data_IF_827683660066
#
_entry.id   IF_827683660066
#
_cell.length_a   1.000
_cell.length_b   1.000
_cell.length_c   1.000
_cell.angle_alpha   90.00
_cell.angle_beta   90.00
_cell.angle_gamma   90.00
#
_symmetry.space_group_name_H-M   'P 1'
#
loop_
_entity.id
_entity.type
_entity.pdbx_description
1 polymer ?
#
# COMPACT_ATOMS: atom_id res chain seq x y z
N UNK A 1 -21.90 -58.26 -14.75
CA UNK A 1 -21.26 -57.24 -14.20
C UNK A 1 -22.50 -56.19 -13.52
N UNK A 2 -22.95 -56.04 -12.06
CA UNK A 2 -23.88 -55.20 -11.70
C UNK A 2 -23.18 -54.38 -11.05
N UNK A 3 -23.55 -53.20 -11.30
CA UNK A 3 -23.74 -51.58 -11.02
C UNK A 3 -23.67 -51.15 -9.39
N UNK A 4 -22.36 -51.43 -8.70
CA UNK A 4 -22.14 -50.95 -7.04
C UNK A 4 -22.06 -49.78 -7.39
N UNK A 5 -21.97 -48.89 -8.10
CA UNK A 5 -21.31 -47.10 -8.48
C UNK A 5 -23.10 -46.24 -7.60
N UNK A 6 -23.91 -46.94 -7.76
CA UNK A 6 -25.04 -45.99 -7.47
C UNK A 6 -25.33 -46.05 -5.97
N UNK A 7 -25.37 -46.72 -5.11
CA UNK A 7 -25.59 -46.75 -3.81
C UNK A 7 -24.69 -45.96 -3.01
N UNK A 8 -23.39 -45.37 -3.12
CA UNK A 8 -22.95 -44.47 -2.32
C UNK A 8 -23.09 -43.01 -2.15
N UNK A 9 -23.95 -42.71 -3.47
CA UNK A 9 -24.81 -41.47 -3.77
C UNK A 9 -25.41 -40.51 -3.09
N UNK A 10 -26.11 -41.67 -3.11
CA UNK A 10 -27.71 -41.38 -2.32
C UNK A 10 -27.47 -41.21 -0.29
N UNK A 11 -26.43 -42.10 0.13
CA UNK A 11 -26.29 -41.73 1.11
C UNK A 11 -25.35 -41.02 1.88
N UNK A 12 -25.13 -39.99 1.32
CA UNK A 12 -24.03 -39.09 1.70
C UNK A 12 -24.88 -37.77 1.46
N UNK A 13 -26.12 -37.51 0.89
CA UNK A 13 -26.77 -36.27 0.56
C UNK A 13 -27.78 -36.29 1.56
N UNK A 14 -28.20 -37.41 2.14
CA UNK A 14 -29.19 -37.70 3.21
C UNK A 14 -29.12 -37.26 4.79
N UNK A 15 -27.58 -37.19 5.18
CA UNK A 15 -26.94 -36.88 6.42
C UNK A 15 -27.07 -35.83 6.35
N UNK A 16 -26.32 -34.55 5.52
CA UNK A 16 -25.99 -33.48 5.42
C UNK A 16 -27.34 -32.79 5.62
N UNK A 17 -28.26 -32.54 5.20
CA UNK A 17 -29.93 -32.09 5.42
C UNK A 17 -30.36 -31.69 7.00
N UNK A 18 -30.02 -32.65 8.06
CA UNK A 18 -30.22 -32.59 9.48
C UNK A 18 -29.57 -32.10 10.42
N UNK A 19 -28.12 -31.76 10.10
CA UNK A 19 -27.40 -30.73 11.16
C UNK A 19 -27.93 -29.29 11.01
N UNK A 20 -28.70 -28.83 12.47
CA UNK A 20 -28.85 -27.73 12.18
C UNK A 20 -27.60 -27.28 12.40
N UNK A 21 -27.60 -25.81 11.42
CA UNK A 21 -26.67 -24.88 11.50
C UNK A 21 -26.44 -24.26 12.74
N UNK A 22 -25.35 -24.40 13.79
CA UNK A 22 -25.27 -24.27 14.66
C UNK A 22 -23.74 -23.09 14.12
N UNK A 23 -24.47 -21.57 13.93
CA UNK A 23 -24.05 -20.48 13.86
C UNK A 23 -22.30 -20.34 14.37
N UNK A 24 -21.06 -21.27 13.89
CA UNK A 24 -19.92 -20.76 14.71
C UNK A 24 -18.81 -19.42 13.85
N UNK A 25 -19.00 -18.54 14.54
CA UNK A 25 -18.14 -17.51 14.09
C UNK A 25 -16.77 -17.72 13.16
N UNK A 26 -16.19 -18.78 13.86
CA UNK A 26 -14.69 -19.36 13.11
C UNK A 26 -15.24 -21.09 13.12
N UNK A 27 -15.71 -21.04 11.88
CA UNK A 27 -15.43 -22.20 11.00
C UNK A 27 -14.54 -22.69 10.37
N UNK A 28 -13.30 -22.68 10.57
CA UNK A 28 -12.17 -23.47 9.72
C UNK A 28 -12.65 -24.31 8.50
N UNK A 29 -13.40 -25.26 8.75
CA UNK A 29 -13.88 -26.44 8.00
C UNK A 29 -15.28 -25.99 6.79
N UNK A 30 -15.68 -24.50 7.16
CA UNK A 30 -16.32 -24.48 6.22
C UNK A 30 -16.48 -24.27 4.53
N UNK A 31 -16.61 -25.03 3.68
CA UNK A 31 -16.23 -24.99 2.30
C UNK A 31 -16.94 -24.06 1.73
N UNK A 32 -16.30 -22.97 1.64
CA UNK A 32 -16.85 -21.28 0.91
C UNK A 32 -17.98 -21.86 -0.41
N UNK A 33 -18.69 -21.29 -0.71
CA UNK A 33 -19.40 -21.38 -1.86
C UNK A 33 -18.45 -21.35 -3.24
N UNK A 34 -18.29 -22.21 -4.07
CA UNK A 34 -17.30 -22.97 -4.52
C UNK A 34 -17.33 -21.43 -5.74
N UNK A 35 -16.78 -21.04 -7.03
CA UNK A 35 -16.88 -20.60 -8.03
C UNK A 35 -17.65 -21.25 -8.96
N UNK A 36 -18.68 -20.49 -9.51
CA UNK A 36 -19.75 -21.04 -10.50
C UNK A 36 -18.54 -21.31 -11.91
N UNK A 37 -18.43 -22.29 -12.38
CA UNK A 37 -17.89 -22.51 -13.44
C UNK A 37 -18.21 -21.92 -14.67
N UNK A 38 -19.38 -21.41 -14.71
CA UNK A 38 -19.26 -19.85 -15.83
C UNK A 38 -19.54 -18.67 -15.40
N UNK A 39 -18.90 -18.33 -14.50
CA UNK A 39 -18.34 -17.00 -13.85
C UNK A 39 -17.90 -16.41 -15.01
N UNK A 40 -18.84 -14.69 -14.96
CA UNK A 40 -18.12 -14.08 -15.85
C UNK A 40 -16.53 -13.06 -15.20
N UNK A 41 -15.90 -13.42 -15.57
CA UNK A 41 -14.47 -13.21 -15.01
C UNK A 41 -13.62 -12.00 -15.60
N UNK A 42 -14.79 -10.97 -16.79
CA UNK A 42 -14.62 -9.88 -17.45
C UNK A 42 -13.94 -8.48 -15.79
N UNK A 43 -13.24 -8.12 -16.12
CA UNK A 43 -12.68 -6.97 -14.91
C UNK A 43 -13.09 -5.65 -14.41
N UNK A 44 -14.42 -5.83 -14.05
CA UNK A 44 -15.54 -4.55 -14.09
C UNK A 44 -15.70 -4.46 -12.27
N UNK A 45 -16.54 -3.39 -11.77
CA UNK A 45 -16.49 -3.48 -10.63
C UNK A 45 -17.50 -4.17 -9.84
N UNK A 46 -18.19 -4.98 -10.22
CA UNK A 46 -18.97 -5.76 -9.63
C UNK A 46 -18.18 -7.22 -9.00
N UNK A 47 -17.47 -7.77 -10.49
CA UNK A 47 -16.38 -8.94 -10.49
C UNK A 47 -15.05 -8.36 -9.43
N UNK A 48 -14.54 -6.94 -9.14
CA UNK A 48 -13.89 -6.39 -8.15
C UNK A 48 -14.00 -6.50 -6.90
N UNK A 49 -15.24 -6.43 -6.06
CA UNK A 49 -15.98 -6.66 -4.92
C UNK A 49 -16.46 -7.96 -4.47
N UNK A 50 -16.75 -8.37 -5.87
CA UNK A 50 -16.91 -10.17 -5.21
C UNK A 50 -15.84 -10.70 -5.27
N UNK A 51 -14.90 -10.55 -5.79
CA UNK A 51 -13.31 -11.42 -5.93
C UNK A 51 -12.22 -10.73 -4.37
N UNK A 52 -12.63 -9.39 -4.22
CA UNK A 52 -12.28 -8.97 -2.95
C UNK A 52 -12.75 -9.42 -1.72
N UNK A 53 -14.24 -9.47 -1.68
CA UNK A 53 -14.68 -10.23 -0.66
C UNK A 53 -14.05 -11.51 -0.21
N UNK A 54 -14.23 -12.55 -1.40
CA UNK A 54 -13.39 -13.72 -1.16
C UNK A 54 -12.28 -14.03 -1.10
N UNK A 55 -11.61 -12.80 -1.11
CA UNK A 55 -10.07 -13.19 -1.12
C UNK A 55 -9.31 -12.12 0.40
N UNK A 56 -10.21 -11.69 1.22
CA UNK A 56 -10.28 -10.49 2.10
C UNK A 56 -9.30 -11.06 3.19
N UNK A 57 -9.73 -12.16 3.83
CA UNK A 57 -8.53 -13.08 4.39
C UNK A 57 -7.35 -13.17 4.04
N UNK A 58 -6.77 -13.38 2.95
CA UNK A 58 -5.88 -12.83 2.27
C UNK A 58 -4.84 -12.01 2.42
N UNK A 59 -5.80 -11.08 1.77
CA UNK A 59 -5.61 -9.52 1.42
C UNK A 59 -5.03 -8.87 2.93
N UNK A 60 -6.01 -9.61 4.25
CA UNK A 60 -5.32 -9.20 5.72
C UNK A 60 -4.07 -9.59 5.99
N UNK A 61 -3.72 -10.97 5.37
CA UNK A 61 -2.56 -11.80 5.94
C UNK A 61 -1.11 -11.26 4.96
N UNK A 62 -2.04 -10.49 3.93
CA UNK A 62 -0.86 -10.17 3.21
C UNK A 62 -0.43 -8.85 4.11
N UNK A 63 -1.43 -7.71 4.26
CA UNK A 63 -1.32 -6.64 5.40
C UNK A 63 -0.19 -6.52 6.32
N UNK A 64 -1.02 -7.96 7.03
CA UNK A 64 0.45 -7.96 8.40
C UNK A 64 1.62 -8.20 7.93
N UNK A 65 2.37 -8.72 6.43
CA UNK A 65 3.37 -8.75 6.10
C UNK A 65 3.58 -7.13 5.72
N UNK A 66 3.10 -6.41 5.13
CA UNK A 66 3.29 -4.60 4.57
C UNK A 66 3.28 -4.43 5.82
N UNK A 67 2.78 -4.73 6.50
CA UNK A 67 3.02 -3.46 8.52
C UNK A 67 4.51 -3.21 8.53
N UNK A 68 5.32 -3.82 8.66
CA UNK A 68 6.88 -3.21 8.55
C UNK A 68 7.18 -2.27 7.49
N UNK A 69 6.36 -2.11 6.80
CA UNK A 69 6.52 -0.75 5.97
C UNK A 69 6.74 0.53 6.39
N UNK A 70 5.33 0.14 7.18
CA UNK A 70 4.83 1.50 8.26
C UNK A 70 5.47 1.55 9.48
N UNK A 71 6.13 0.47 9.96
CA UNK A 71 6.64 0.68 11.24
C UNK A 71 7.64 1.72 11.79
N UNK A 72 7.91 2.30 10.99
CA UNK A 72 8.88 3.65 11.09
C UNK A 72 8.17 5.06 11.24
N UNK A 73 6.92 5.08 10.50
CA UNK A 73 6.22 5.96 10.48
C UNK A 73 5.40 5.94 11.97
N UNK A 74 4.95 4.71 12.47
CA UNK A 74 4.14 5.13 13.56
C UNK A 74 5.31 5.10 14.59
N UNK A 75 6.81 4.63 15.13
CA UNK A 75 7.63 4.48 15.90
C UNK A 75 7.91 6.34 15.61
N UNK A 76 8.05 7.05 14.97
CA UNK A 76 8.43 8.40 14.47
C UNK A 76 7.06 9.49 15.30
N UNK A 77 5.31 8.92 14.75
CA UNK A 77 4.36 9.26 15.48
C UNK A 77 4.41 9.45 16.84
N UNK A 78 4.80 8.21 17.12
CA UNK A 78 4.78 7.50 19.10
C UNK A 78 6.19 8.49 19.33
N UNK A 79 7.33 8.80 19.13
CA UNK A 79 7.95 9.59 19.56
C UNK A 79 8.18 10.99 19.64
N UNK A 80 7.32 11.59 18.65
CA UNK A 80 6.77 12.73 18.45
C UNK A 80 5.74 13.26 19.45
N UNK A 81 4.92 12.26 19.76
CA UNK A 81 3.80 12.57 20.64
C UNK A 81 4.34 12.09 22.66
N UNK A 82 5.38 11.38 22.13
CA UNK A 82 5.90 11.23 23.55
C UNK A 82 7.27 12.08 24.05
N UNK A 83 7.56 13.30 23.25
CA UNK A 83 8.87 13.74 23.13
C UNK A 83 8.67 14.43 24.11
N UNK A 84 9.20 15.42 24.69
CA UNK A 84 9.61 16.53 25.96
C UNK A 84 8.73 17.41 25.35
N UNK A 85 7.85 18.88 25.42
CA UNK A 85 7.32 19.51 24.30
C UNK A 85 7.71 20.87 24.96
N UNK A 86 8.11 20.35 26.32
CA UNK A 86 8.91 22.19 27.28
C UNK A 86 9.13 22.60 26.25
N UNK A 87 9.31 24.36 26.07
CA UNK A 87 10.14 25.11 25.60
C UNK A 87 11.88 25.08 25.84
N UNK A 88 12.48 24.81 24.75
CA UNK A 88 13.92 24.95 25.55
C UNK A 88 14.45 26.33 24.35
N UNK A 89 15.44 26.91 25.28
CA UNK A 89 15.99 27.94 24.99
C UNK A 89 16.92 28.07 24.24
N UNK A 90 17.03 28.27 23.11
CA UNK A 90 18.46 27.73 22.06
C UNK A 90 19.66 28.33 22.49
N UNK A 91 19.40 29.69 22.82
CA UNK A 91 20.88 30.57 23.44
C UNK A 91 20.26 31.41 24.72
N UNK A 92 21.60 31.20 25.21
CA UNK A 92 21.71 31.79 26.73
C UNK A 92 21.61 33.42 26.66
N UNK A 93 22.17 34.02 26.18
CA UNK A 93 21.65 35.29 25.56
C UNK A 93 19.91 35.78 25.86
N UNK A 94 19.12 34.65 25.65
CA UNK A 94 17.45 34.76 25.15
C UNK A 94 17.18 34.22 26.38
N UNK A 95 17.39 33.51 27.53
CA UNK A 95 17.19 33.58 28.95
C UNK A 95 16.07 34.14 29.54
N UNK A 96 16.26 35.24 29.54
CA UNK A 96 15.51 36.57 30.06
C UNK A 96 14.55 36.43 29.30
N UNK A 97 14.27 36.46 27.80
CA UNK A 97 12.73 36.15 27.29
C UNK A 97 11.92 35.14 27.28
N UNK A 98 12.83 34.23 27.63
CA UNK A 98 12.15 32.64 27.86
C UNK A 98 11.42 32.66 29.21
N UNK A 99 11.45 33.44 30.47
CA UNK A 99 11.30 33.62 31.45
C UNK A 99 9.58 34.81 31.53
N UNK A 100 9.75 35.54 30.59
CA UNK A 100 8.88 36.69 30.07
C UNK A 100 7.63 35.86 29.24
N UNK A 101 7.96 35.29 28.68
CA UNK A 101 7.27 34.19 27.80
C UNK A 101 6.80 33.44 28.73
N UNK A 102 7.02 32.37 29.68
CA UNK A 102 6.38 31.65 30.80
C UNK A 102 5.15 32.77 31.22
N UNK A 103 5.92 33.67 31.57
CA UNK A 103 4.57 34.55 32.77
C UNK A 103 3.66 34.90 31.91
N UNK A 104 4.44 35.80 30.59
CA UNK A 104 3.33 36.12 29.60
C UNK A 104 2.22 35.11 28.48
N UNK A 105 1.46 34.40 29.62
CA UNK A 105 0.50 33.52 28.52
C UNK A 105 -0.65 34.43 28.13
N UNK A 106 -0.40 35.93 27.39
CA UNK A 106 -1.22 36.26 27.05
C UNK A 106 -1.00 35.93 24.97
N UNK A 107 -1.86 35.82 24.76
CA UNK A 107 -2.32 35.71 23.50
C UNK A 107 -1.37 36.30 21.64
N UNK A 108 -1.56 37.92 22.98
CA UNK A 108 -0.73 38.74 21.76
C UNK A 108 0.37 38.64 21.54
N UNK A 109 1.22 38.46 22.55
CA UNK A 109 2.44 38.45 23.33
C UNK A 109 3.64 37.15 22.62
N UNK A 110 2.85 36.08 22.11
CA UNK A 110 3.30 34.81 21.74
C UNK A 110 4.35 34.88 20.71
N UNK A 111 3.90 35.32 19.73
CA UNK A 111 3.90 35.65 18.20
C UNK A 111 5.80 35.98 18.08
N UNK A 112 6.01 37.57 19.28
CA UNK A 112 6.42 38.32 19.13
C UNK A 112 7.96 37.89 19.51
N UNK A 113 7.83 36.54 20.94
CA UNK A 113 8.81 36.07 21.79
C UNK A 113 9.08 34.63 20.71
N UNK A 114 8.18 34.04 20.01
CA UNK A 114 8.52 33.23 19.28
C UNK A 114 9.79 33.31 18.32
N UNK A 115 9.55 34.56 17.21
CA UNK A 115 10.19 35.16 16.64
C UNK A 115 11.64 35.55 17.10
N UNK A 116 11.35 35.49 18.33
CA UNK A 116 13.08 35.96 18.93
C UNK A 116 13.97 34.68 19.78
N UNK A 117 13.84 33.61 19.28
CA UNK A 117 14.53 32.18 19.46
C UNK A 117 14.02 31.50 20.65
N UNK A 118 12.64 31.66 20.80
CA UNK A 118 12.36 30.25 21.23
C UNK A 118 12.19 28.97 20.72
N UNK A 119 12.42 27.91 20.24
CA UNK A 119 12.52 26.82 19.72
C UNK A 119 10.70 26.31 20.22
N UNK A 120 9.92 26.27 19.64
CA UNK A 120 9.01 24.99 19.89
C UNK A 120 9.22 23.94 19.56
N UNK A 121 9.25 23.17 20.70
CA UNK A 121 8.82 21.60 20.76
C UNK A 121 9.37 20.48 19.86
N UNK A 122 11.17 20.82 19.84
CA UNK A 122 11.68 19.63 18.57
C UNK A 122 11.95 18.90 19.92
N UNK A 123 11.45 17.46 20.35
CA UNK A 123 11.34 16.35 20.56
C UNK A 123 12.96 16.40 20.91
N UNK A 124 13.33 16.45 22.35
CA UNK A 124 14.63 16.10 22.50
C UNK A 124 15.04 14.69 22.86
N UNK A 125 15.52 13.95 22.01
CA UNK A 125 15.46 12.70 21.83
C UNK A 125 17.11 12.14 22.06
N UNK A 126 16.93 10.88 23.67
CA UNK A 126 18.03 10.38 24.02
C UNK A 126 18.58 10.08 22.69
N UNK A 127 20.32 10.05 22.39
CA UNK A 127 21.47 9.58 21.73
C UNK A 127 21.20 8.40 21.14
N UNK A 128 20.80 7.52 21.97
CA UNK A 128 20.90 6.10 21.85
C UNK A 128 19.36 5.42 21.16
N UNK A 129 18.31 6.70 21.18
CA UNK A 129 17.02 6.30 20.12
C UNK A 129 17.19 6.92 19.11
N UNK A 130 18.06 8.16 18.79
CA UNK A 130 18.35 8.76 17.57
C UNK A 130 18.98 7.78 16.75
N UNK A 131 19.74 6.65 17.26
CA UNK A 131 21.00 5.93 16.36
C UNK A 131 19.59 4.60 16.22
N UNK A 132 19.40 4.20 17.42
CA UNK A 132 18.18 2.89 16.49
C UNK A 132 17.25 3.47 15.44
N UNK A 133 16.50 4.91 15.69
CA UNK A 133 15.84 5.47 14.69
C UNK A 133 16.43 5.73 13.08
N UNK A 134 17.63 6.00 13.55
CA UNK A 134 18.20 6.03 12.06
C UNK A 134 18.56 4.22 11.38
N UNK A 135 18.28 3.76 12.26
CA UNK A 135 19.04 1.97 11.60
C UNK A 135 18.11 1.20 11.30
N UNK A 136 16.56 1.73 12.23
CA UNK A 136 14.73 1.01 11.49
C UNK A 136 15.02 1.76 10.35
N UNK A 137 15.26 3.39 10.31
CA UNK A 137 14.69 4.09 8.85
C UNK A 137 15.89 3.00 7.46
N UNK A 138 16.71 2.94 7.67
CA UNK A 138 18.36 2.13 6.47
C UNK A 138 17.52 1.13 6.38
N UNK A 139 17.22 -0.05 7.45
CA UNK A 139 16.57 -0.98 7.34
C UNK A 139 15.20 -1.58 6.32
N UNK A 140 14.45 -0.40 6.66
CA UNK A 140 13.15 0.11 5.73
C UNK A 140 13.11 0.10 4.40
N UNK A 141 14.63 1.28 4.38
CA UNK A 141 14.82 1.65 2.83
C UNK A 141 15.25 0.35 2.30
N UNK A 142 15.96 -0.44 2.80
CA UNK A 142 16.95 -2.06 2.47
C UNK A 142 15.53 -2.81 2.14
N UNK A 143 14.78 -2.66 2.53
CA UNK A 143 14.11 -3.87 2.83
C UNK A 143 12.62 -3.58 1.43
N UNK A 144 12.14 -2.13 1.47
CA UNK A 144 11.33 -1.62 0.93
C UNK A 144 11.07 -2.06 -0.85
N UNK A 145 11.54 -2.06 -1.31
CA UNK A 145 11.73 -3.21 -2.44
C UNK A 145 10.94 -4.28 -2.72
N UNK A 146 11.83 -5.12 -1.48
CA UNK A 146 11.67 -6.61 -1.43
C UNK A 146 9.99 -7.01 -0.78
N UNK A 147 9.78 -6.09 -0.07
CA UNK A 147 8.22 -5.82 0.45
C UNK A 147 7.36 -6.45 -0.92
N UNK A 148 7.53 -5.22 -1.71
CA UNK A 148 6.72 -4.28 -2.83
C UNK A 148 6.79 -5.73 -3.74
N UNK A 149 8.00 -6.43 -3.70
CA UNK A 149 7.70 -7.73 -4.66
C UNK A 149 7.20 -8.72 -4.32
N UNK A 150 7.49 -8.67 -2.58
CA UNK A 150 6.65 -10.45 -1.91
C UNK A 150 5.18 -9.65 -2.28
N UNK A 151 4.72 -8.47 -2.07
CA UNK A 151 3.46 -8.57 -2.07
C UNK A 151 2.59 -8.65 -3.58
N UNK A 152 3.18 -8.19 -4.38
CA UNK A 152 3.05 -8.17 -6.10
C UNK A 152 3.01 -9.81 -6.26
N UNK A 153 3.84 -10.34 -5.89
CA UNK A 153 3.63 -11.46 -6.45
C UNK A 153 2.44 -12.38 -5.96
N UNK A 154 2.19 -12.44 -4.37
CA UNK A 154 0.87 -12.68 -3.89
C UNK A 154 -0.54 -12.19 -4.58
N UNK A 155 -0.09 -10.95 -4.34
CA UNK A 155 -1.51 -10.39 -4.92
C UNK A 155 -1.78 -10.33 -6.82
N UNK A 156 -0.74 -10.72 -7.69
CA UNK A 156 -0.93 -11.40 -8.58
C UNK A 156 -1.75 -12.58 -8.40
N UNK A 157 -1.28 -13.37 -7.98
CA UNK A 157 -1.65 -14.82 -7.82
C UNK A 157 -3.27 -14.79 -7.29
N UNK A 158 -3.33 -13.73 -6.34
CA UNK A 158 -4.72 -13.79 -5.99
C UNK A 158 -5.78 -13.21 -7.45
N UNK A 159 -4.92 -12.41 -7.85
CA UNK A 159 -6.23 -11.38 -9.15
C UNK A 159 -6.18 -12.86 -10.01
N UNK A 160 -5.22 -13.61 -10.30
CA UNK A 160 -5.04 -14.81 -11.65
C UNK A 160 -5.75 -15.96 -10.79
N UNK A 161 -6.42 -15.70 -9.55
CA UNK A 161 -7.81 -16.74 -9.00
C UNK A 161 -6.41 -18.35 -8.62
N UNK A 162 -5.09 -18.28 -8.52
CA UNK A 162 -4.10 -19.16 -8.14
C UNK A 162 -4.42 -19.75 -6.45
N UNK A 163 -4.36 -21.16 -6.23
CA UNK A 163 -4.15 -21.29 -5.00
C UNK A 163 -2.93 -20.44 -4.32
N UNK A 164 -3.16 -19.41 -3.17
CA UNK A 164 -2.39 -18.63 -2.90
C UNK A 164 -2.19 -19.30 -1.23
N UNK A 165 -1.04 -19.18 -0.66
CA UNK A 165 -0.13 -19.18 0.27
C UNK A 165 0.83 -17.98 0.74
N UNK A 166 -0.14 -17.23 1.49
CA UNK A 166 0.47 -15.91 1.64
C UNK A 166 1.56 -15.63 1.86
N UNK A 167 2.02 -16.42 2.50
CA UNK A 167 3.53 -16.32 3.35
C UNK A 167 4.43 -17.19 2.91
N UNK A 168 3.93 -18.37 1.95
CA UNK A 168 5.29 -19.11 1.69
C UNK A 168 5.37 -18.41 0.16
N UNK A 169 4.38 -17.65 -0.66
CA UNK A 169 4.53 -17.26 -1.62
C UNK A 169 4.85 -15.67 -1.68
N UNK A 170 5.29 -14.87 -0.67
CA UNK A 170 5.14 -13.83 -0.35
C UNK A 170 6.59 -13.87 -0.29
N UNK A 171 7.75 -14.56 0.27
CA UNK A 171 9.22 -15.26 0.41
C UNK A 171 9.77 -15.57 -0.90
N UNK A 172 8.84 -16.42 -1.21
CA UNK A 172 9.06 -17.19 -2.63
C UNK A 172 9.45 -15.96 -3.97
N UNK A 173 8.37 -15.07 -3.55
CA UNK A 173 8.53 -13.79 -4.75
C UNK A 173 9.98 -13.06 -4.60
N UNK A 174 10.31 -12.38 -3.20
CA UNK A 174 11.24 -11.91 -2.36
C UNK A 174 12.59 -12.79 -3.22
N UNK A 175 12.73 -13.94 -2.66
CA UNK A 175 13.74 -14.58 -2.97
C UNK A 175 14.22 -14.93 -4.57
N UNK A 176 13.33 -14.92 -5.63
CA UNK A 176 13.36 -15.03 -6.84
C UNK A 176 13.21 -13.80 -7.36
N UNK A 177 13.28 -12.50 -7.27
CA UNK A 177 13.65 -12.05 -7.81
C UNK A 177 14.78 -10.89 -6.46
N UNK A 178 15.44 -11.26 -5.82
CA UNK A 178 16.07 -10.92 -4.72
C UNK A 178 16.69 -9.66 -4.88
N UNK A 179 18.04 -9.70 -6.32
CA UNK A 179 18.65 -8.71 -6.84
C UNK A 179 18.34 -7.16 -7.17
N UNK A 180 16.68 -8.17 -8.13
CA UNK A 180 16.43 -7.21 -8.81
C UNK A 180 15.30 -6.54 -8.34
N UNK A 181 14.78 -6.54 -7.11
CA UNK A 181 13.95 -5.90 -5.86
C UNK A 181 14.44 -5.30 -5.23
N UNK A 182 15.51 -5.41 -4.72
CA UNK A 182 16.38 -4.82 -4.20
C UNK A 182 17.23 -3.06 -5.01
N UNK A 183 17.62 -3.54 -6.00
CA UNK A 183 17.54 -2.21 -6.79
C UNK A 183 16.54 -1.24 -7.23
N UNK A 184 15.35 -1.72 -7.50
CA UNK A 184 14.35 -1.37 -7.83
C UNK A 184 13.50 -0.53 -6.81
N UNK A 185 13.94 -1.37 -5.50
CA UNK A 185 13.45 -0.62 -4.58
C UNK A 185 14.00 0.60 -4.00
N UNK A 186 15.13 0.72 -4.08
CA UNK A 186 16.40 1.75 -3.95
C UNK A 186 16.09 3.04 -4.35
N UNK A 187 15.21 2.25 -5.81
CA UNK A 187 15.45 3.63 -6.75
C UNK A 187 13.87 4.08 -6.50
N UNK A 188 12.88 3.46 -6.20
CA UNK A 188 11.47 3.70 -6.00
C UNK A 188 11.46 4.42 -4.37
N UNK A 189 12.21 3.85 -3.91
CA UNK A 189 12.48 4.91 -2.52
C UNK A 189 12.95 6.22 -2.58
N UNK A 190 14.31 6.34 -3.76
CA UNK A 190 14.78 7.63 -4.28
C UNK A 190 14.12 8.18 -4.60
N UNK A 191 12.91 7.89 -5.66
CA UNK A 191 12.16 8.92 -6.15
C UNK A 191 10.88 9.70 -5.80
N UNK A 192 10.21 8.93 -4.74
CA UNK A 192 9.75 8.83 -3.67
C UNK A 192 10.11 10.32 -2.66
N UNK A 193 11.08 9.84 -2.60
CA UNK A 193 11.89 10.98 -1.72
C UNK A 193 12.57 12.24 -1.90
N UNK A 194 12.70 12.22 -3.56
CA UNK A 194 13.11 13.64 -4.51
C UNK A 194 11.48 14.58 -4.81
N UNK A 195 10.63 13.47 -5.05
CA UNK A 195 9.51 14.25 -5.45
C UNK A 195 8.74 14.72 -4.34
N UNK A 196 8.91 13.58 -2.78
CA UNK A 196 8.26 14.88 -1.83
C UNK A 196 9.44 15.89 -1.00
N UNK A 197 10.25 15.75 -1.19
CA UNK A 197 11.23 16.77 -1.20
C UNK A 197 10.36 18.27 -1.74
N UNK A 198 10.97 18.52 -3.41
CA UNK A 198 10.46 18.68 -3.89
C UNK A 198 8.87 19.32 -3.33
N UNK A 199 8.27 18.46 -3.71
CA UNK A 199 6.92 18.77 -3.40
C UNK A 199 6.58 19.84 -2.34
N UNK A 200 7.17 19.61 -0.95
CA UNK A 200 7.19 20.42 0.32
C UNK A 200 8.59 21.79 -0.32
N UNK A 201 8.99 21.53 -0.93
CA UNK A 201 10.16 22.48 -1.19
C UNK A 201 8.88 24.03 -2.06
N UNK A 202 8.20 23.42 -2.98
CA UNK A 202 7.73 24.88 -3.76
C UNK A 202 6.66 24.63 -2.81
N UNK A 203 5.62 24.11 -1.63
CA UNK A 203 4.46 24.24 -0.99
C UNK A 203 4.60 25.26 -0.47
N UNK A 204 6.03 25.61 0.29
CA UNK A 204 6.32 26.64 0.75
C UNK A 204 7.11 27.92 0.72
N UNK A 205 6.82 27.79 -1.60
CA UNK A 205 7.75 29.09 -1.81
C UNK A 205 6.00 29.89 -2.92
N UNK A 206 5.20 30.17 -2.19
CA UNK A 206 4.16 30.06 -3.15
C UNK A 206 4.44 32.11 -3.16
N UNK A 207 4.09 33.05 -4.27
CA UNK A 207 3.83 34.01 -4.41
C UNK A 207 4.90 34.73 -5.94
N UNK A 208 5.22 33.67 -6.84
CA UNK A 208 4.82 34.53 -7.79
C UNK A 208 4.75 32.69 -8.96
N UNK A 209 4.21 33.61 -9.60
CA UNK A 209 3.57 32.61 -11.21
C UNK A 209 4.18 31.52 -11.55
N UNK A 210 5.94 31.55 -11.93
CA UNK A 210 6.62 30.70 -11.91
C UNK A 210 6.78 29.34 -10.75
N UNK A 211 6.94 29.77 -9.94
CA UNK A 211 6.79 28.63 -8.31
C UNK A 211 5.74 28.23 -8.30
N UNK A 212 4.60 28.60 -8.12
CA UNK A 212 3.09 28.35 -8.58
C UNK A 212 3.27 27.22 -9.67
N UNK A 213 3.65 27.21 -10.94
CA UNK A 213 4.04 26.50 -11.55
C UNK A 213 4.56 25.09 -11.76
N UNK A 214 5.65 25.47 -11.17
CA UNK A 214 6.41 24.29 -10.48
C UNK A 214 5.97 23.11 -9.63
N UNK A 215 5.00 23.77 -8.58
CA UNK A 215 4.48 22.98 -7.64
C UNK A 215 3.47 22.05 -8.60
N UNK A 216 2.76 22.89 -9.68
CA UNK A 216 1.65 22.34 -10.19
C UNK A 216 2.62 20.90 -10.87
N UNK A 217 3.45 21.31 -11.46
CA UNK A 217 4.41 20.15 -12.65
C UNK A 217 4.57 18.87 -11.52
N UNK A 218 5.36 19.54 -10.65
CA UNK A 218 5.87 18.42 -9.39
C UNK A 218 4.43 17.58 -8.76
N UNK A 219 3.57 18.09 -8.04
CA UNK A 219 2.35 17.63 -8.15
C UNK A 219 1.85 16.36 -9.34
N UNK A 220 1.81 16.89 -10.71
CA UNK A 220 1.13 16.43 -11.47
C UNK A 220 2.35 15.12 -11.63
N UNK A 221 3.97 15.33 -11.30
CA UNK A 221 4.50 14.00 -11.53
C UNK A 221 4.52 12.91 -10.40
N UNK A 222 4.27 13.14 -9.36
CA UNK A 222 3.82 12.73 -7.95
C UNK A 222 2.46 11.80 -8.54
N UNK A 223 1.98 12.12 -9.32
CA UNK A 223 0.54 11.68 -9.42
C UNK A 223 0.79 10.36 -10.54
N UNK A 224 1.75 11.04 -11.25
CA UNK A 224 1.87 10.00 -12.38
C UNK A 224 3.19 8.88 -11.81
N UNK A 225 3.53 9.40 -11.09
CA UNK A 225 4.45 7.87 -10.52
C UNK A 225 3.71 7.18 -9.17
N UNK A 226 2.84 7.68 -8.83
CA UNK A 226 2.07 6.98 -8.06
C UNK A 226 1.15 5.76 -8.90
N UNK A 227 0.57 6.22 -9.93
CA UNK A 227 -0.10 5.35 -10.77
C UNK A 227 1.03 4.37 -11.62
N UNK A 228 2.29 4.81 -11.55
CA UNK A 228 3.49 4.17 -12.54
C UNK A 228 3.63 2.68 -11.71
N UNK A 229 3.85 2.77 -10.64
CA UNK A 229 4.33 2.30 -9.04
C UNK A 229 3.28 1.16 -9.22
N UNK A 230 2.02 1.01 -10.04
CA UNK A 230 0.71 0.16 -9.83
C UNK A 230 1.42 -0.94 -10.91
N UNK A 231 2.32 -1.06 -11.74
CA UNK A 231 2.98 -1.34 -12.79
C UNK A 231 4.37 -2.33 -12.59
N UNK A 232 5.13 -1.15 -12.17
CA UNK A 232 6.63 -1.00 -11.63
C UNK A 232 6.86 -3.28 -11.36
N UNK A 233 6.25 -3.32 -9.76
CA UNK A 233 6.87 -4.28 -9.21
C UNK A 233 6.04 -5.92 -9.78
N UNK A 234 5.05 -5.48 -10.63
CA UNK A 234 4.05 -6.46 -11.12
C UNK A 234 4.64 -6.73 -12.38
N UNK A 235 5.31 -6.07 -13.13
CA UNK A 235 6.13 -6.29 -14.24
C UNK A 235 7.33 -6.86 -13.82
N UNK A 236 7.92 -6.28 -12.85
CA UNK A 236 9.21 -6.91 -12.32
C UNK A 236 9.15 -8.55 -12.01
N UNK A 237 7.86 -9.49 -11.44
CA UNK A 237 8.00 -10.79 -10.59
C UNK A 237 7.12 -11.25 -12.44
N UNK A 238 6.66 -10.77 -12.98
CA UNK A 238 5.79 -11.24 -14.50
C UNK A 238 6.95 -11.31 -15.56
N UNK A 239 8.10 -11.09 -15.86
CA UNK A 239 9.00 -10.81 -16.84
C UNK A 239 10.20 -10.58 -16.56
N UNK A 240 11.23 -11.10 -17.31
CA UNK A 240 12.54 -11.44 -17.14
C UNK A 240 13.48 -9.78 -17.76
N UNK A 241 13.23 -8.96 -17.26
CA UNK A 241 13.08 -7.35 -18.03
C UNK A 241 13.96 -6.58 -17.12
N UNK A 242 15.21 -6.28 -18.00
CA UNK A 242 15.95 -5.31 -17.32
C UNK A 242 15.39 -4.17 -16.62
N UNK A 243 15.67 -3.31 -15.82
CA UNK A 243 15.28 -2.06 -15.09
C UNK A 243 14.71 -1.17 -15.75
N UNK A 244 15.31 -0.70 -16.54
CA UNK A 244 15.26 0.64 -17.27
C UNK A 244 14.19 0.36 -18.11
N UNK A 245 14.05 -0.41 -18.73
CA UNK A 245 13.01 -1.26 -19.33
C UNK A 245 11.49 -1.32 -18.50
N UNK A 246 11.18 -2.13 -17.22
CA UNK A 246 10.74 -2.27 -16.31
C UNK A 246 10.21 -0.54 -16.11
N UNK A 247 10.96 0.39 -16.02
CA UNK A 247 10.51 1.68 -15.75
C UNK A 247 9.52 2.76 -17.10
N UNK A 248 10.47 2.28 -17.90
CA UNK A 248 9.74 2.47 -19.33
C UNK A 248 8.70 2.01 -19.56
N UNK A 249 8.32 0.42 -19.34
CA UNK A 249 7.07 0.03 -20.01
C UNK A 249 6.10 0.71 -18.89
N UNK A 250 6.64 1.04 -17.53
CA UNK A 250 5.41 1.23 -16.44
C UNK A 250 4.94 2.63 -17.06
N UNK A 251 5.80 3.27 -17.34
CA UNK A 251 5.07 4.73 -17.56
C UNK A 251 4.51 4.76 -19.00
N UNK A 252 4.86 3.72 -20.02
CA UNK A 252 3.33 3.48 -20.87
C UNK A 252 2.05 3.27 -20.26
N UNK A 253 2.61 2.28 -19.53
CA UNK A 253 0.62 1.31 -19.35
C UNK A 253 0.17 2.42 -18.36
N UNK A 254 1.60 2.98 -17.57
CA UNK A 254 0.01 4.37 -16.95
C UNK A 254 -0.47 5.11 -17.74
N UNK A 255 -0.23 5.30 -19.16
CA UNK A 255 -0.82 6.18 -20.40
C UNK A 255 -1.88 5.44 -20.86
N UNK A 256 -1.43 3.90 -21.32
CA UNK A 256 -2.77 3.04 -21.65
C UNK A 256 -3.35 2.35 -21.54
N UNK A 257 -3.51 2.19 -19.88
CA UNK A 257 -4.19 2.18 -19.18
C UNK A 257 -4.54 3.02 -18.20
N UNK A 258 -5.10 4.51 -19.03
CA UNK A 258 -5.53 5.64 -17.87
C UNK A 258 -6.76 5.60 -17.43
N UNK A 259 -7.70 5.10 -18.10
CA UNK A 259 -9.18 5.22 -16.97
C UNK A 259 -9.40 4.26 -16.27
N UNK A 260 -8.45 2.88 -16.19
CA UNK A 260 -8.25 2.05 -15.17
C UNK A 260 -7.80 2.65 -14.07
N UNK A 261 -6.40 3.01 -14.37
CA UNK A 261 -5.67 3.45 -13.39
C UNK A 261 -6.15 4.83 -12.73
N UNK A 262 -6.80 5.91 -13.34
CA UNK A 262 -7.67 6.83 -12.76
C UNK A 262 -8.58 6.33 -11.54
N UNK A 263 -9.82 5.48 -12.21
CA UNK A 263 -10.79 5.08 -11.00
C UNK A 263 -9.91 4.39 -10.11
N UNK A 264 -8.77 3.28 -10.21
CA UNK A 264 -8.27 2.98 -8.98
C UNK A 264 -7.88 3.85 -8.38
N UNK A 265 -6.98 4.88 -8.71
CA UNK A 265 -6.55 5.92 -7.99
C UNK A 265 -7.51 6.89 -7.16
N UNK A 266 -8.63 6.99 -7.80
CA UNK A 266 -9.42 7.60 -7.42
C UNK A 266 -10.19 7.04 -6.26
N UNK A 267 -10.73 5.54 -6.35
CA UNK A 267 -10.75 4.84 -5.02
C UNK A 267 -10.04 4.62 -3.88
N UNK A 268 -8.50 4.90 -4.46
CA UNK A 268 -7.63 4.68 -3.28
C UNK A 268 -7.70 6.05 -2.27
N UNK A 269 -7.75 7.18 -3.08
CA UNK A 269 -7.74 8.52 -2.33
C UNK A 269 -9.32 8.65 -1.67
N UNK A 270 -10.66 8.03 -2.17
CA UNK A 270 -12.02 8.12 -1.71
C UNK A 270 -11.63 6.83 -0.21
N UNK A 271 -10.68 5.52 -0.61
CA UNK A 271 -10.18 4.96 0.76
C UNK A 271 -9.57 5.37 1.54
N UNK A 272 -9.01 6.31 1.94
CA UNK A 272 -8.00 7.15 2.13
C UNK A 272 -8.43 8.47 2.91
N UNK A 273 -9.38 8.76 2.79
CA UNK A 273 -10.32 10.10 2.88
C UNK A 273 -11.16 9.28 3.91
N UNK A 274 -11.97 8.49 3.54
CA UNK A 274 -12.74 7.54 4.29
C UNK A 274 -11.92 7.32 5.61
N UNK A 275 -11.09 6.64 5.29
CA UNK A 275 -10.27 6.51 7.09
C UNK A 275 -10.22 7.59 7.58
N UNK A 276 -9.63 8.70 6.88
CA UNK A 276 -9.06 10.10 7.39
C UNK A 276 -10.39 10.48 8.45
N UNK A 277 -11.31 10.77 7.61
CA UNK A 277 -13.11 10.49 8.30
C UNK A 277 -13.01 10.55 9.72
N UNK A 278 -13.09 8.94 9.28
CA UNK A 278 -13.44 8.34 11.12
C UNK A 278 -12.17 8.71 11.84
N UNK A 279 -10.70 8.88 11.68
CA UNK A 279 -10.19 9.08 12.78
C UNK A 279 -10.71 10.84 13.28
N UNK A 280 -10.87 11.82 12.37
CA UNK A 280 -11.11 13.28 12.77
C UNK A 280 -12.64 13.04 13.62
N UNK A 281 -13.30 12.07 13.42
CA UNK A 281 -14.50 11.78 13.89
C UNK A 281 -14.42 11.38 15.32
N UNK A 282 -14.07 10.41 15.74
CA UNK A 282 -14.44 9.35 16.37
C UNK A 282 -12.96 9.61 17.31
N UNK A 283 -11.85 9.76 16.80
CA UNK A 283 -10.58 10.08 17.93
C UNK A 283 -10.63 10.80 19.08
N UNK A 284 -11.33 12.45 18.55
CA UNK A 284 -11.52 13.51 19.50
C UNK A 284 -12.71 13.39 20.73
N UNK A 285 -13.45 12.35 20.30
CA UNK A 285 -14.60 12.03 21.46
C UNK A 285 -13.96 10.61 22.23
N UNK A 286 -12.48 10.61 22.23
CA UNK A 286 -11.90 9.25 22.98
C UNK A 286 -12.19 7.98 22.24
N UNK A 287 -12.63 7.56 21.16
CA UNK A 287 -12.87 5.98 20.56
C UNK A 287 -11.86 6.36 19.58
N UNK A 288 -10.96 5.09 20.16
CA UNK A 288 -9.28 5.21 19.19
C UNK A 288 -9.42 4.07 18.26
N UNK A 289 -10.07 3.16 18.22
CA UNK A 289 -9.98 2.30 17.32
C UNK A 289 -9.83 2.42 15.59
N UNK A 290 -10.16 3.42 15.27
CA UNK A 290 -10.16 4.11 14.14
C UNK A 290 -8.77 4.77 13.72
N UNK A 291 -7.65 4.65 14.75
CA UNK A 291 -6.18 4.78 14.39
C UNK A 291 -5.55 3.45 14.32
N UNK A 292 -6.08 2.15 14.33
CA UNK A 292 -5.56 1.10 14.35
C UNK A 292 -5.99 0.51 12.87
N UNK A 293 -7.30 0.87 12.77
CA UNK A 293 -8.27 0.44 11.29
C UNK A 293 -7.25 0.21 10.32
N UNK A 294 -6.73 1.34 9.68
CA UNK A 294 -6.02 1.04 8.59
C UNK A 294 -4.96 0.40 8.58
N UNK A 295 -3.91 0.09 9.66
CA UNK A 295 -3.22 -0.64 10.15
C UNK A 295 -3.29 -2.23 9.78
N UNK A 296 -4.70 -2.18 10.13
CA UNK A 296 -4.88 -3.77 9.65
C UNK A 296 -5.45 -4.19 8.00
N UNK A 297 -5.69 -3.11 7.23
CA UNK A 297 -6.08 -3.93 6.02
C UNK A 297 -5.80 -2.38 4.72
N UNK A 298 -5.30 -1.44 4.85
CA UNK A 298 -4.92 -0.42 3.68
C UNK A 298 -4.45 -0.93 3.12
N UNK A 299 -3.16 -0.95 3.55
CA UNK A 299 -1.60 -1.64 2.11
C UNK A 299 -2.32 -2.76 1.59
N UNK A 300 -2.83 -3.60 2.26
CA UNK A 300 -2.90 -4.55 1.41
C UNK A 300 -4.33 -5.14 0.33
N UNK A 301 -5.17 -3.53 0.96
CA UNK A 301 -6.22 -3.48 -0.19
C UNK A 301 -6.03 -2.32 -1.08
N UNK A 302 -4.99 -1.64 -0.73
CA UNK A 302 -4.70 -1.13 -1.69
C UNK A 302 -3.81 -1.09 -2.94
N UNK A 303 -2.94 -2.37 -2.66
CA UNK A 303 -2.45 -3.34 -3.35
C UNK A 303 -3.21 -4.02 -4.19
N UNK A 304 -4.41 -4.18 -3.76
CA UNK A 304 -4.74 -5.46 -4.13
C UNK A 304 -6.03 -4.28 -5.48
N UNK A 305 -6.54 -3.63 -5.13
CA UNK A 305 -6.83 -2.29 -6.15
C UNK A 305 -5.76 -2.29 -7.27
N UNK A 306 -4.85 -1.36 -6.89
CA UNK A 306 -3.75 -1.55 -7.71
C UNK A 306 -3.32 -2.80 -9.10
N UNK A 307 -3.29 -3.57 -8.11
CA UNK A 307 -3.14 -5.30 -8.91
C UNK A 307 -4.63 -5.03 -10.07
N UNK A 308 -5.97 -5.39 -9.29
CA UNK A 308 -7.13 -5.08 -10.43
C UNK A 308 -7.07 -4.51 -11.18
N UNK A 309 -6.44 -3.06 -11.34
CA UNK A 309 -6.80 -2.14 -11.82
C UNK A 309 -4.96 -2.46 -13.45
N UNK A 310 -4.24 -2.91 -12.64
CA UNK A 310 -3.19 -2.69 -14.02
C UNK A 310 -2.89 -4.00 -14.45
N UNK A 311 -2.83 -5.28 -14.07
CA UNK A 311 -2.73 -6.56 -14.31
C UNK A 311 -2.92 -6.73 -15.58
N UNK A 312 -4.64 -6.01 -15.77
CA UNK A 312 -5.25 -6.78 -17.25
C UNK A 312 -4.96 -6.05 -18.29
N UNK A 313 -4.72 -4.80 -17.88
CA UNK A 313 -3.71 -3.97 -19.11
C UNK A 313 -2.20 -4.73 -19.56
N UNK A 314 -1.21 -5.42 -18.40
CA UNK A 314 -0.10 -6.11 -18.67
C UNK A 314 -1.16 -7.26 -19.56
N UNK A 315 -1.90 -7.69 -19.24
CA UNK A 315 -2.09 -9.30 -20.12
C UNK A 315 -2.33 -9.08 -21.53
N UNK A 316 -3.66 -7.81 -21.56
CA UNK A 316 -3.51 -7.35 -22.78
C UNK A 316 -2.00 -7.20 -23.73
N UNK A 317 -1.44 -6.40 -22.84
CA UNK A 317 -0.35 -5.81 -24.10
C UNK A 317 1.14 -6.61 -24.20
N UNK A 318 1.15 -8.09 -23.33
CA UNK A 318 2.60 -8.50 -23.07
C UNK A 318 1.52 -9.85 -23.08
N UNK A 319 0.79 -10.14 -22.37
CA UNK A 319 0.62 -11.91 -22.46
C UNK A 319 -0.45 -12.11 -23.69
N UNK A 320 -1.04 -11.25 -24.09
CA UNK A 320 -2.48 -12.00 -24.70
C UNK A 320 -1.68 -12.23 -25.98
N UNK A 321 -1.31 -11.15 -26.63
CA UNK A 321 -0.61 -11.53 -27.79
C UNK A 321 0.30 -12.65 -28.23
N UNK A 322 1.23 -12.97 -27.26
CA UNK A 322 2.11 -13.90 -27.26
C UNK A 322 1.49 -15.43 -27.20
N UNK A 323 0.17 -15.61 -26.44
CA UNK A 323 -0.21 -16.68 -26.30
C UNK A 323 -1.43 -16.90 -27.42
N UNK A 324 -2.10 -15.93 -28.30
CA UNK A 324 -2.25 -16.25 -29.84
C UNK A 324 -1.67 -16.55 -30.64
N UNK A 325 -0.40 -15.62 -30.77
CA UNK A 325 0.74 -16.39 -32.00
C UNK A 325 0.98 -18.00 -31.76
N UNK A 326 1.60 -18.34 -30.94
CA UNK A 326 1.41 -19.50 -30.42
C UNK A 326 0.48 -21.05 -30.60
N UNK A 327 -0.79 -20.38 -30.08
CA UNK A 327 -2.05 -20.90 -31.00
C UNK A 327 -2.08 -21.12 -32.79
N UNK A 328 -1.63 -20.37 -33.20
CA UNK A 328 -2.06 -19.91 -34.63
C UNK A 328 -1.12 -20.57 -35.35
N UNK A 329 0.53 -21.04 -35.20
CA UNK A 329 1.49 -21.81 -35.52
C UNK A 329 1.34 -23.50 -35.04
N UNK A 330 0.80 -23.42 -34.08
CA UNK A 330 0.46 -24.89 -33.32
C UNK A 330 0.05 -25.57 -34.21
N UNK A 331 -1.52 -24.54 -35.05
CA UNK A 331 -2.68 -25.04 -35.96
C UNK A 331 -2.36 -24.72 -37.20
N UNK A 332 -1.26 -24.31 -37.60
CA UNK A 332 -0.43 -24.49 -39.20
C UNK A 332 0.29 -25.71 -39.40
N UNK A 333 1.05 -26.38 -38.66
CA UNK A 333 1.81 -27.37 -38.11
C UNK A 333 0.93 -28.74 -38.18
N UNK A 334 -0.32 -28.79 -37.95
CA UNK A 334 -1.37 -30.06 -37.58
C UNK A 334 -2.11 -30.22 -39.32
#
# INVERSE_FOLDING_TARGET
MRNYDNYQSESYDTENENQKKKFRLFDMNRDGKGVEKDEDRTPNLKFFFKQFARKFTKILQLNLLMIFQVLPLIIIALSYFSGDKTPTVTNLAYAPLYGINTIASSVGGAPILDVSSIQMKIPVFAPLFMIIMIAIALFLIITFGWQNVGAAYVLRGLFRGEAVFVWSDFFYGIKRNFKQGFWMGILDALFIFILGVDFFFFLGQGGTFWLDLMYFVIFAMIIIYMIMRFYIYLLLITFDLKITKIIKNALIFTALGIKRNLLAFLGIILLIALNVALIIIFVPSGFSVPLILPLLYLMGTVGFMTTYAAYPVIDKYMIAPYVNDNDQESSEEE
#
